data_IF_715795760422
#
_entry.id   IF_715795760422
#
_cell.length_a   1.000
_cell.length_b   1.000
_cell.length_c   1.000
_cell.angle_alpha   90.00
_cell.angle_beta   90.00
_cell.angle_gamma   90.00
#
_symmetry.space_group_name_H-M   'P 1'
#
loop_
_entity.id
_entity.type
_entity.pdbx_description
1 polymer ?
#
# COMPACT_ATOMS: atom_id res chain seq x y z
N UNK A 1 2.60 -5.92 62.55
CA UNK A 1 2.36 -4.57 62.74
C UNK A 1 2.29 -3.54 61.97
N UNK A 2 2.61 -3.99 60.51
CA UNK A 2 2.01 -2.54 59.94
C UNK A 2 1.50 -3.05 58.93
N UNK A 3 0.26 -3.70 59.27
CA UNK A 3 -0.59 -4.25 58.93
C UNK A 3 -1.52 -3.36 58.78
N UNK A 4 -1.19 -3.09 59.84
CA UNK A 4 -2.93 -1.95 60.83
C UNK A 4 -3.20 -0.67 59.47
N UNK A 5 -1.61 -0.47 59.05
CA UNK A 5 -1.71 0.54 58.13
C UNK A 5 -2.23 0.47 56.84
N UNK A 6 -2.43 -0.69 56.59
CA UNK A 6 -2.70 -0.58 55.15
C UNK A 6 -4.20 -0.54 55.16
N UNK A 7 -4.94 -1.35 55.96
CA UNK A 7 -6.13 -1.40 56.12
C UNK A 7 -6.84 0.20 55.72
N UNK A 8 -6.23 0.89 56.49
CA UNK A 8 -6.92 2.34 55.83
C UNK A 8 -6.64 2.64 54.96
N UNK A 9 -5.71 2.37 54.26
CA UNK A 9 -5.73 3.45 53.23
C UNK A 9 -6.80 2.61 52.44
N UNK A 10 -6.85 1.32 52.26
CA UNK A 10 -7.58 0.64 51.53
C UNK A 10 -9.10 1.47 51.22
N UNK A 11 -9.53 1.86 52.53
CA UNK A 11 -10.83 2.19 52.75
C UNK A 11 -11.15 3.38 52.71
N UNK A 12 -9.37 4.39 52.24
CA UNK A 12 -9.80 5.41 51.05
C UNK A 12 -10.44 5.50 50.35
N UNK A 13 -9.32 4.56 49.32
CA UNK A 13 -9.85 4.77 48.10
C UNK A 13 -10.87 4.11 47.77
N UNK A 14 -11.38 3.51 48.62
CA UNK A 14 -12.86 3.41 48.66
C UNK A 14 -14.02 4.64 48.28
N UNK A 15 -13.54 4.95 49.18
CA UNK A 15 -14.15 6.66 49.26
C UNK A 15 -14.21 7.23 48.17
N UNK A 16 -12.94 7.28 47.17
CA UNK A 16 -12.95 7.85 46.17
C UNK A 16 -14.38 7.25 45.61
N UNK A 17 -13.80 6.33 45.06
CA UNK A 17 -14.67 5.71 43.87
C UNK A 17 -15.85 6.40 44.11
N UNK A 18 -16.09 6.97 45.21
CA UNK A 18 -17.62 6.91 45.23
C UNK A 18 -17.64 8.24 44.36
N UNK A 19 -17.23 8.95 44.37
CA UNK A 19 -17.24 10.24 43.51
C UNK A 19 -17.31 10.09 42.43
N UNK A 20 -16.61 9.43 42.23
CA UNK A 20 -16.66 8.55 40.41
C UNK A 20 -18.29 9.21 40.35
N UNK A 21 -18.80 8.70 40.61
CA UNK A 21 -19.75 8.48 39.83
C UNK A 21 -20.39 9.95 39.83
N UNK A 22 -20.09 10.97 40.27
CA UNK A 22 -20.85 11.79 39.91
C UNK A 22 -20.72 12.11 38.28
N UNK A 23 -20.05 11.76 38.28
CA UNK A 23 -19.98 11.76 36.78
C UNK A 23 -21.15 11.85 36.24
N UNK A 24 -21.77 11.22 36.33
CA UNK A 24 -22.60 10.89 35.46
C UNK A 24 -23.27 12.13 35.29
N UNK A 25 -22.89 12.93 35.51
CA UNK A 25 -23.34 13.99 34.88
C UNK A 25 -24.24 13.63 33.79
N UNK A 26 -23.86 12.72 33.32
CA UNK A 26 -24.56 13.19 32.91
C UNK A 26 -24.63 13.87 31.54
N UNK A 27 -24.39 13.71 31.30
CA UNK A 27 -24.94 14.60 30.37
C UNK A 27 -25.52 14.58 29.63
N UNK A 28 -26.29 15.11 29.18
CA UNK A 28 -27.70 15.06 28.14
C UNK A 28 -27.69 15.18 27.84
N UNK A 29 -27.76 14.77 27.25
CA UNK A 29 -27.82 14.34 25.48
C UNK A 29 -28.49 15.09 25.24
N UNK A 30 -27.66 16.01 24.74
CA UNK A 30 -28.52 16.77 23.30
C UNK A 30 -28.75 16.13 22.46
N UNK A 31 -29.53 16.22 22.16
CA UNK A 31 -30.80 15.82 21.38
C UNK A 31 -30.45 16.23 20.30
N UNK A 32 -30.30 16.79 20.33
CA UNK A 32 -30.45 17.61 19.07
C UNK A 32 -30.04 16.84 18.11
N UNK A 33 -29.41 17.01 17.82
CA UNK A 33 -28.60 16.42 17.38
C UNK A 33 -28.63 15.44 15.92
N UNK A 34 -29.66 16.23 15.67
CA UNK A 34 -30.62 15.56 14.65
C UNK A 34 -29.67 16.03 13.57
N UNK A 35 -28.66 16.36 12.83
CA UNK A 35 -28.36 17.01 12.05
C UNK A 35 -28.95 15.98 11.11
N UNK A 36 -29.50 16.32 10.42
CA UNK A 36 -29.33 16.12 8.67
C UNK A 36 -28.09 15.87 8.65
N UNK A 37 -27.90 14.43 8.32
CA UNK A 37 -26.66 13.53 8.26
C UNK A 37 -26.27 14.54 6.76
N UNK A 38 -25.57 15.10 6.80
CA UNK A 38 -24.71 16.11 5.24
C UNK A 38 -24.53 14.54 4.38
N UNK A 39 -24.87 15.14 3.43
CA UNK A 39 -24.16 13.97 2.48
C UNK A 39 -22.85 13.62 3.02
N UNK A 40 -23.14 12.24 2.45
CA UNK A 40 -21.76 11.77 3.02
C UNK A 40 -20.87 12.17 1.59
N UNK A 41 -20.15 13.10 1.93
CA UNK A 41 -19.70 12.95 0.47
C UNK A 41 -18.49 12.06 0.96
N UNK A 42 -17.72 10.72 0.17
CA UNK A 42 -17.44 10.17 0.42
C UNK A 42 -15.75 10.55 0.58
N UNK A 43 -15.21 11.11 1.88
CA UNK A 43 -14.06 11.01 2.27
C UNK A 43 -12.88 10.41 2.05
N UNK A 44 -12.39 10.58 0.44
CA UNK A 44 -11.44 9.79 0.32
C UNK A 44 -10.11 9.85 1.46
N UNK A 45 -10.12 9.18 2.26
CA UNK A 45 -9.24 9.19 3.12
C UNK A 45 -7.94 8.87 2.18
N UNK A 46 -7.17 9.67 2.10
CA UNK A 46 -6.01 9.59 1.55
C UNK A 46 -5.17 8.86 2.75
N UNK A 47 -5.28 7.76 2.79
CA UNK A 47 -3.94 7.38 3.29
C UNK A 47 -2.78 7.63 3.06
N UNK A 48 -1.89 8.37 3.80
CA UNK A 48 -0.87 8.92 3.65
C UNK A 48 0.03 7.80 3.00
N UNK A 49 -0.09 7.32 1.88
CA UNK A 49 1.07 6.47 1.50
C UNK A 49 2.53 7.34 1.50
N UNK A 50 3.31 6.77 1.92
CA UNK A 50 4.54 7.30 1.80
C UNK A 50 4.81 7.78 0.21
N UNK A 51 5.72 8.79 -0.31
CA UNK A 51 5.64 9.56 -1.62
C UNK A 51 6.72 8.07 -2.38
N UNK A 52 6.02 8.41 -3.35
CA UNK A 52 6.79 6.86 -4.63
C UNK A 52 8.33 6.89 -4.82
N UNK A 53 9.26 5.93 -4.25
CA UNK A 53 10.46 5.67 -4.59
C UNK A 53 10.54 6.15 -6.22
N UNK A 54 11.81 7.48 -6.23
CA UNK A 54 12.12 8.14 -7.81
C UNK A 54 13.51 7.45 -7.64
N UNK A 55 13.44 6.68 -8.86
CA UNK A 55 14.51 6.17 -9.90
C UNK A 55 15.05 6.62 -10.42
N UNK A 56 16.16 7.48 -10.60
CA UNK A 56 16.12 8.56 -11.77
C UNK A 56 17.68 7.51 -13.01
N UNK A 57 18.11 7.03 -12.45
CA UNK A 57 19.21 6.27 -12.62
C UNK A 57 18.83 4.68 -13.29
N UNK A 58 19.54 4.39 -14.43
CA UNK A 58 19.42 3.02 -14.81
C UNK A 58 19.51 1.96 -14.10
N UNK A 59 18.43 0.99 -13.71
CA UNK A 59 18.69 -0.20 -12.86
C UNK A 59 19.54 -1.53 -13.63
N UNK A 60 20.17 -1.82 -13.17
CA UNK A 60 21.45 -2.45 -14.52
C UNK A 60 21.43 -3.78 -13.96
N UNK A 61 21.53 -5.02 -14.48
CA UNK A 61 21.49 -6.24 -14.26
C UNK A 61 22.66 -6.26 -13.23
N UNK A 62 21.61 -7.56 -12.38
CA UNK A 62 22.33 -7.24 -10.74
C UNK A 62 21.81 -6.56 -9.75
N UNK A 63 21.34 -5.08 -9.82
CA UNK A 63 20.60 -4.63 -9.37
C UNK A 63 19.03 -4.58 -8.77
N UNK A 64 18.74 -4.05 -7.72
CA UNK A 64 17.61 -4.39 -7.30
C UNK A 64 17.18 -3.19 -6.44
N UNK A 65 16.00 -2.58 -6.73
CA UNK A 65 15.42 -1.78 -6.22
C UNK A 65 13.82 -1.81 -5.86
N UNK A 66 13.69 -1.49 -4.54
CA UNK A 66 13.01 -2.01 -3.64
C UNK A 66 12.12 -0.88 -3.11
N UNK A 67 10.82 -0.52 -3.30
CA UNK A 67 10.12 0.27 -2.67
C UNK A 67 9.21 0.38 -1.37
N UNK A 68 9.45 -0.04 0.08
CA UNK A 68 9.00 -0.56 0.63
C UNK A 68 7.62 -0.24 1.52
N UNK A 69 6.81 -0.30 1.61
CA UNK A 69 5.55 0.59 1.86
C UNK A 69 5.15 1.85 0.42
N UNK A 70 5.37 1.68 -0.35
CA UNK A 70 5.15 2.62 -1.51
C UNK A 70 5.49 2.23 -2.86
N UNK A 71 5.16 2.85 -4.10
CA UNK A 71 5.23 2.99 -5.37
C UNK A 71 6.64 3.25 -5.67
N UNK A 72 7.00 2.36 -6.73
CA UNK A 72 8.63 2.88 -7.53
C UNK A 72 8.26 3.54 -8.96
N UNK A 73 8.71 4.27 -8.92
CA UNK A 73 8.36 5.34 -9.78
C UNK A 73 10.57 4.92 -10.78
N UNK A 74 10.55 4.26 -11.91
CA UNK A 74 11.48 4.41 -12.32
C UNK A 74 11.45 5.31 -13.82
N UNK A 75 12.04 6.40 -14.04
CA UNK A 75 12.25 7.24 -15.34
C UNK A 75 13.19 7.05 -15.98
N UNK A 76 14.09 5.24 -16.27
CA UNK A 76 14.61 5.73 -17.10
C UNK A 76 14.94 3.92 -17.24
N UNK A 77 15.88 3.21 -17.51
CA UNK A 77 15.46 1.64 -18.19
C UNK A 77 15.62 0.95 -17.07
N UNK A 78 15.21 -0.17 -17.10
CA UNK A 78 15.44 -1.64 -15.72
C UNK A 78 16.06 -2.69 -17.03
N UNK A 79 17.19 -2.99 -16.97
CA UNK A 79 18.01 -3.49 -18.02
C UNK A 79 17.71 -4.87 -17.28
N UNK A 80 18.74 -6.12 -18.35
CA UNK A 80 18.17 -7.82 -18.37
C UNK A 80 19.03 -7.64 -16.47
N UNK A 81 18.31 -8.81 -16.44
CA UNK A 81 18.65 -8.65 -15.00
C UNK A 81 19.03 -8.07 -13.80
N UNK A 82 18.01 -6.76 -14.31
CA UNK A 82 17.90 -5.88 -13.38
C UNK A 82 16.20 -6.32 -12.33
N UNK A 83 16.05 -6.05 -11.31
CA UNK A 83 14.93 -6.43 -10.49
C UNK A 83 14.38 -5.33 -9.42
N UNK A 84 12.89 -4.70 -10.19
CA UNK A 84 12.21 -3.68 -9.49
C UNK A 84 11.33 -3.84 -8.58
N UNK A 85 11.23 -3.61 -7.65
CA UNK A 85 10.04 -4.04 -6.55
C UNK A 85 9.63 -3.62 -5.86
N UNK A 86 8.29 -3.27 -5.49
CA UNK A 86 7.47 -2.29 -4.68
C UNK A 86 6.54 -3.08 -4.16
N UNK A 87 6.04 -2.55 -2.42
CA UNK A 87 4.86 -2.77 -1.76
C UNK A 87 3.38 -2.60 -3.10
N UNK A 88 3.87 -1.24 -3.26
CA UNK A 88 2.56 -0.85 -4.55
C UNK A 88 3.00 -1.06 -5.32
N UNK A 89 2.50 0.09 -6.90
CA UNK A 89 2.78 -0.25 -7.86
C UNK A 89 4.02 -0.05 -8.76
N UNK A 90 4.25 -0.55 -9.71
CA UNK A 90 5.51 -0.16 -10.42
C UNK A 90 5.35 0.55 -11.91
N UNK A 91 6.02 1.62 -11.97
CA UNK A 91 5.85 2.26 -12.84
C UNK A 91 7.15 2.75 -13.54
N UNK A 92 7.45 2.00 -14.69
CA UNK A 92 8.59 2.65 -15.82
C UNK A 92 8.47 3.23 -17.00
N UNK A 93 8.66 4.23 -16.62
CA UNK A 93 8.74 5.49 -17.98
C UNK A 93 9.65 4.92 -19.08
N UNK A 94 10.30 3.88 -18.98
CA UNK A 94 11.41 3.59 -19.88
C UNK A 94 11.49 2.30 -20.48
N UNK A 95 12.08 1.48 -20.96
CA UNK A 95 12.01 0.30 -21.26
C UNK A 95 12.42 -1.12 -19.91
N UNK A 96 11.56 -1.69 -19.84
CA UNK A 96 11.54 -2.35 -19.10
C UNK A 96 11.91 -3.85 -19.65
N UNK A 97 13.14 -4.53 -19.35
CA UNK A 97 13.96 -5.62 -19.71
C UNK A 97 14.31 -6.36 -18.86
N UNK A 98 14.21 -6.15 -17.28
CA UNK A 98 14.13 -7.28 -16.14
C UNK A 98 13.54 -7.16 -15.69
N UNK A 99 12.89 -7.65 -14.68
CA UNK A 99 12.01 -8.18 -13.45
C UNK A 99 11.45 -7.06 -12.74
N UNK A 100 9.54 -7.26 -12.82
CA UNK A 100 8.93 -6.07 -11.97
C UNK A 100 7.88 -6.64 -11.05
N UNK A 101 8.48 -6.42 -10.24
CA UNK A 101 7.35 -6.90 -9.33
C UNK A 101 6.27 -5.90 -8.43
N UNK A 102 5.26 -5.80 -8.60
CA UNK A 102 4.26 -5.12 -7.74
C UNK A 102 3.80 -6.10 -6.62
N UNK A 103 2.74 -5.07 -5.45
CA UNK A 103 2.22 -5.54 -4.68
C UNK A 103 2.88 -6.26 -3.69
N UNK A 104 4.07 -6.46 -3.83
CA UNK A 104 5.54 -7.74 -2.77
C UNK A 104 4.82 -7.66 -1.40
N UNK A 105 4.11 -7.19 -0.84
CA UNK A 105 3.45 -7.90 0.37
C UNK A 105 2.28 -8.78 -0.06
N UNK A 106 1.33 -8.73 -1.09
CA UNK A 106 0.44 -9.34 -1.44
C UNK A 106 -0.93 -8.78 -1.54
N UNK A 107 -0.18 -7.13 -2.24
CA UNK A 107 -1.49 -6.62 -2.68
C UNK A 107 -2.06 -6.34 -3.87
N UNK A 108 -3.08 -6.95 -4.38
CA UNK A 108 -3.86 -7.49 -5.21
C UNK A 108 -3.88 -6.67 -6.07
N UNK A 109 -4.21 -5.68 -5.65
CA UNK A 109 -5.03 -4.40 -6.20
C UNK A 109 -3.52 -3.43 -7.15
N UNK A 110 -1.93 -3.87 -7.11
CA UNK A 110 -1.43 -3.27 -7.16
C UNK A 110 -1.28 -3.38 -8.82
N UNK A 111 -0.25 -2.66 -9.78
CA UNK A 111 0.13 -2.74 -11.09
C UNK A 111 1.15 -2.40 -11.62
N UNK A 112 1.60 -3.00 -12.82
CA UNK A 112 2.88 -2.49 -13.32
C UNK A 112 2.41 -1.64 -14.55
N UNK A 113 3.14 -0.64 -14.94
CA UNK A 113 2.86 0.17 -16.10
C UNK A 113 4.86 0.21 -16.57
N UNK A 114 4.58 0.15 -18.35
CA UNK A 114 5.56 0.42 -18.41
C UNK A 114 5.62 0.95 -19.88
N UNK A 115 6.78 2.10 -20.16
CA UNK A 115 6.33 2.65 -22.07
C UNK A 115 6.92 1.15 -22.83
N UNK A 116 8.09 0.54 -22.93
CA UNK A 116 8.24 -0.46 -23.84
C UNK A 116 8.63 -1.69 -23.02
N UNK A 117 7.65 -2.72 -23.23
CA UNK A 117 7.50 -4.17 -22.77
C UNK A 117 8.57 -5.08 -23.16
N UNK A 118 9.49 -5.08 -22.50
CA UNK A 118 10.48 -6.32 -22.78
C UNK A 118 11.53 -7.32 -21.53
N UNK A 119 9.80 -7.69 -20.47
CA UNK A 119 10.38 -7.71 -19.21
C UNK A 119 10.56 -9.50 -19.26
N UNK A 120 11.17 -9.44 -18.83
CA UNK A 120 11.69 -11.43 -18.49
C UNK A 120 10.68 -11.75 -17.76
N UNK A 121 10.22 -10.74 -16.46
CA UNK A 121 9.13 -11.61 -15.32
C UNK A 121 8.57 -10.21 -15.36
N UNK A 122 7.19 -10.59 -14.95
CA UNK A 122 6.38 -9.85 -14.14
C UNK A 122 5.69 -10.34 -13.01
N UNK A 123 5.67 -9.89 -11.89
CA UNK A 123 5.06 -10.70 -10.75
C UNK A 123 4.06 -9.44 -10.26
N UNK A 124 2.57 -9.68 -9.52
CA UNK A 124 1.89 -9.11 -9.03
C UNK A 124 1.34 -9.63 -7.51
N UNK A 125 1.20 -8.93 -6.38
CA UNK A 125 1.29 -10.33 -5.03
C UNK A 125 1.19 -11.63 -5.26
N UNK A 126 2.39 -11.91 -5.84
CA UNK A 126 2.97 -12.73 -5.93
C UNK A 126 2.57 -13.85 -6.86
N UNK A 127 2.08 -13.46 -7.68
CA UNK A 127 1.21 -14.26 -9.06
C UNK A 127 2.26 -13.63 -10.01
N UNK A 128 3.29 -14.69 -10.55
CA UNK A 128 4.13 -13.98 -11.37
C UNK A 128 3.95 -14.54 -13.35
N UNK A 129 4.54 -14.17 -14.11
CA UNK A 129 4.30 -14.99 -14.96
C UNK A 129 6.27 -14.61 -16.26
N UNK A 130 6.71 -15.57 -16.76
CA UNK A 130 8.13 -15.33 -17.10
C UNK A 130 7.75 -15.10 -18.98
N UNK A 131 8.45 -14.24 -19.16
CA UNK A 131 8.88 -14.19 -20.52
C UNK A 131 9.74 -15.12 -21.38
N UNK A 132 9.51 -16.32 -21.87
CA UNK A 132 10.91 -16.10 -22.75
C UNK A 132 10.61 -15.63 -23.83
N UNK A 133 9.24 -15.15 -24.75
CA UNK A 133 8.87 -14.73 -25.87
C UNK A 133 8.03 -13.86 -25.60
N UNK A 134 8.16 -12.17 -25.84
CA UNK A 134 7.15 -11.51 -25.83
C UNK A 134 6.37 -11.82 -27.39
N UNK A 135 4.61 -11.51 -26.05
CA UNK A 135 3.99 -11.77 -27.53
C UNK A 135 3.98 -9.92 -28.23
N UNK A 136 3.94 -10.02 -29.48
CA UNK A 136 4.21 -9.30 -30.50
C UNK A 136 3.57 -7.68 -30.36
N UNK A 137 1.89 -8.49 -29.77
CA UNK A 137 1.25 -7.23 -29.09
C UNK A 137 1.33 -6.57 -27.85
N UNK A 138 2.26 -6.79 -27.13
CA UNK A 138 3.12 -5.91 -26.50
C UNK A 138 4.65 -5.66 -26.39
N UNK A 139 5.33 -6.41 -26.96
CA UNK A 139 6.67 -6.28 -27.29
C UNK A 139 6.77 -4.43 -27.58
N UNK A 140 7.87 -4.06 -26.70
CA UNK A 140 8.42 -2.46 -27.59
C UNK A 140 7.43 -1.38 -27.42
N UNK A 141 5.80 -1.54 -26.62
CA UNK A 141 4.75 -1.24 -26.59
C UNK A 141 4.35 -0.73 -25.32
N UNK A 142 3.75 0.50 -24.88
CA UNK A 142 3.51 0.99 -23.74
C UNK A 142 2.33 -0.24 -22.93
N UNK A 143 2.31 -0.81 -21.82
CA UNK A 143 1.44 -2.19 -21.45
C UNK A 143 1.55 -1.73 -19.61
N UNK A 144 0.30 -1.87 -19.42
CA UNK A 144 -0.46 -2.18 -18.26
C UNK A 144 -0.21 -3.66 -18.15
N UNK A 145 -0.02 -4.05 -16.42
CA UNK A 145 -0.26 -5.28 -15.96
C UNK A 145 -0.49 -5.13 -14.95
N UNK A 146 -2.03 -6.18 -14.79
CA UNK A 146 -2.74 -5.90 -13.41
C UNK A 146 -3.40 -7.56 -13.00
N UNK A 147 -3.80 -7.32 -11.76
CA UNK A 147 -4.16 -8.83 -11.15
C UNK A 147 -5.74 -9.04 -11.66
N UNK A 148 -6.32 -10.32 -12.58
CA UNK A 148 -7.87 -10.36 -12.26
C UNK A 148 -8.28 -11.52 -11.80
N UNK A 149 -8.43 -11.51 -10.24
CA UNK A 149 -8.97 -13.10 -9.74
C UNK A 149 -7.39 -13.35 -9.29
N UNK A 150 -6.85 -14.58 -10.07
CA UNK A 150 -5.72 -15.11 -9.90
C UNK A 150 -4.63 -15.09 -11.04
N UNK A 151 -5.64 -14.60 -12.14
CA UNK A 151 -4.80 -14.24 -13.49
C UNK A 151 -3.69 -13.33 -13.92
N UNK A 152 -2.57 -13.13 -13.93
CA UNK A 152 -2.20 -12.14 -14.57
C UNK A 152 -2.39 -11.57 -16.03
N UNK A 153 -3.14 -10.33 -16.05
CA UNK A 153 -3.71 -9.35 -17.46
C UNK A 153 -2.62 -8.96 -17.78
N UNK A 154 -2.46 -8.30 -19.17
CA UNK A 154 -1.68 -7.36 -19.87
C UNK A 154 -2.48 -6.72 -20.98
N UNK A 155 -2.33 -5.46 -21.20
CA UNK A 155 -2.77 -4.93 -22.33
C UNK A 155 -2.42 -3.51 -22.60
N UNK A 156 -2.03 -3.25 -23.86
CA UNK A 156 -1.47 -2.26 -24.10
C UNK A 156 -1.66 -0.87 -23.75
N UNK A 157 -1.29 0.40 -23.58
CA UNK A 157 -1.76 1.71 -22.59
C UNK A 157 -2.09 2.31 -24.50
N UNK A 158 -3.16 3.04 -24.58
CA UNK A 158 -3.43 3.80 -25.48
C UNK A 158 -3.76 3.25 -27.17
N UNK A 159 -4.08 2.17 -27.17
CA UNK A 159 -4.58 1.47 -28.42
C UNK A 159 -6.32 1.00 -28.34
#
# INVERSE_FOLDING_TARGET
LAQALDMPMLTQFRAHGKTAPVVKAAVPPSPAAVQPAPAVVPTITQESGFPALMQHLPVRSGQRVYGRNRDVVVTTVVGAGAEVMADGCVHVYGSLRGRAMAGARGDTTARVFCQEFHAELVSIAGVFRVFETIPKELAGKPVQAWLDGEDLRFAAIGS
#
